data_IF_650742056719
#
_entry.id   IF_650742056719
#
_cell.length_a   1.000
_cell.length_b   1.000
_cell.length_c   1.000
_cell.angle_alpha   90.00
_cell.angle_beta   90.00
_cell.angle_gamma   90.00
#
_symmetry.space_group_name_H-M   'P 1'
#
loop_
_entity.id
_entity.type
_entity.pdbx_description
1 polymer ?
#
# COMPACT_ATOMS: atom_id res chain seq x y z
N UNK A 1 -10.14 8.97 -6.98
CA UNK A 1 -9.00 9.47 -5.94
C UNK A 1 -8.91 8.24 -5.02
N UNK A 2 -8.22 6.97 -5.17
CA UNK A 2 -7.90 5.87 -4.80
C UNK A 2 -7.70 6.38 -3.37
N UNK A 3 -7.40 5.63 -2.29
CA UNK A 3 -6.74 5.70 -0.86
C UNK A 3 -6.14 4.64 -0.57
N UNK A 4 -4.64 4.85 0.14
CA UNK A 4 -4.14 3.81 0.81
C UNK A 4 -3.40 3.80 1.88
N UNK A 5 -2.71 2.92 2.46
CA UNK A 5 -1.98 3.29 3.72
C UNK A 5 -0.51 3.55 3.51
N UNK A 6 -0.25 4.73 4.47
CA UNK A 6 1.30 5.62 4.72
C UNK A 6 1.55 4.70 5.69
N UNK A 7 2.96 4.34 5.90
CA UNK A 7 3.58 4.47 7.20
C UNK A 7 4.24 5.73 7.86
N UNK A 8 4.13 5.81 8.83
CA UNK A 8 4.32 7.52 9.33
C UNK A 8 5.73 7.81 9.45
N UNK A 9 6.42 6.90 9.29
CA UNK A 9 8.51 6.84 9.58
C UNK A 9 9.23 6.48 8.84
N UNK A 10 8.46 5.37 8.24
CA UNK A 10 9.31 5.35 7.00
C UNK A 10 8.82 5.58 5.36
N UNK A 11 7.85 5.81 5.60
CA UNK A 11 6.98 6.07 4.45
C UNK A 11 6.75 5.11 3.40
N UNK A 12 6.60 3.88 4.15
CA UNK A 12 5.96 2.51 3.44
C UNK A 12 4.97 2.96 2.99
N UNK A 13 4.28 2.00 1.84
CA UNK A 13 3.26 1.86 1.49
C UNK A 13 2.82 0.36 1.67
N UNK A 14 1.33 0.31 1.97
CA UNK A 14 0.97 -1.15 2.58
C UNK A 14 0.51 -1.57 1.01
N UNK A 15 1.50 -2.85 0.98
CA UNK A 15 1.12 -4.30 -0.30
C UNK A 15 0.73 -5.49 0.17
N UNK A 16 -0.05 -6.44 -0.52
CA UNK A 16 0.15 -7.21 -0.33
C UNK A 16 -0.64 -7.75 -1.80
N UNK A 17 -0.67 -9.39 -1.91
CA UNK A 17 -1.38 -10.29 -2.77
C UNK A 17 -2.80 -10.12 -2.40
N UNK A 18 -3.38 -9.46 -3.96
CA UNK A 18 -4.57 -9.40 -4.46
C UNK A 18 -4.71 -10.14 -5.93
N UNK A 19 -6.13 -10.35 -5.72
CA UNK A 19 -6.72 -11.08 -6.76
C UNK A 19 -7.28 -10.01 -8.10
N UNK A 20 -7.26 -10.02 -9.37
CA UNK A 20 -7.86 -9.16 -10.71
C UNK A 20 -8.64 -9.42 -11.00
N UNK A 21 -9.41 -8.78 -11.75
CA UNK A 21 -10.80 -9.20 -12.49
C UNK A 21 -10.41 -10.83 -13.22
N UNK A 22 -9.33 -11.20 -13.70
CA UNK A 22 -8.91 -11.93 -14.32
C UNK A 22 -8.60 -13.67 -13.48
N UNK A 23 -8.59 -13.47 -12.20
CA UNK A 23 -8.48 -14.21 -10.92
C UNK A 23 -7.11 -14.81 -11.25
N UNK A 24 -6.40 -13.56 -11.28
CA UNK A 24 -4.71 -13.95 -11.31
C UNK A 24 -4.41 -13.14 -10.04
N UNK A 25 -3.43 -13.55 -9.28
CA UNK A 25 -3.25 -13.19 -8.09
C UNK A 25 -1.47 -11.89 -8.47
N UNK A 26 -1.83 -10.72 -7.60
CA UNK A 26 -0.55 -10.02 -8.30
C UNK A 26 -0.38 -9.46 -6.98
N UNK A 27 1.04 -9.14 -6.50
CA UNK A 27 1.48 -8.54 -5.32
C UNK A 27 1.42 -6.97 -5.82
N UNK A 28 0.67 -6.02 -4.80
CA UNK A 28 0.59 -4.94 -5.10
C UNK A 28 0.02 -4.03 -3.95
N UNK A 29 -0.47 -2.73 -4.13
CA UNK A 29 -0.93 -1.66 -3.29
C UNK A 29 -2.07 -1.95 -2.99
N UNK A 30 -2.55 -2.33 -1.93
CA UNK A 30 -3.86 -2.33 -0.87
C UNK A 30 -4.22 -1.01 -1.75
N UNK A 31 -5.64 -0.28 -2.01
CA UNK A 31 -6.60 0.60 -2.33
C UNK A 31 -8.12 0.65 -2.09
N UNK A 32 -8.47 1.79 -1.46
CA UNK A 32 -10.08 1.64 -1.31
C UNK A 32 -10.54 3.14 -2.15
N UNK A 33 -12.21 2.55 -2.29
CA UNK A 33 -12.41 3.86 -2.87
C UNK A 33 -13.16 4.72 -2.05
N UNK A 34 -12.70 4.71 -0.88
CA UNK A 34 -13.49 5.81 0.27
C UNK A 34 -12.55 5.66 0.93
N UNK A 35 -12.16 7.13 1.57
CA UNK A 35 -11.33 7.47 2.92
C UNK A 35 -12.38 6.63 4.47
N UNK A 36 -13.68 6.77 4.58
CA UNK A 36 -14.42 6.22 5.41
C UNK A 36 -13.67 4.47 5.19
N UNK A 37 -14.08 4.34 4.33
CA UNK A 37 -13.80 2.33 4.36
C UNK A 37 -12.02 1.65 4.00
N UNK A 38 -11.59 2.68 3.94
CA UNK A 38 -10.28 2.80 4.68
C UNK A 38 -9.59 2.61 5.50
N UNK A 39 -10.54 3.89 6.58
CA UNK A 39 -10.30 4.09 8.48
C UNK A 39 -10.84 2.80 8.79
N UNK A 40 -12.08 2.56 8.24
CA UNK A 40 -12.85 1.24 8.78
C UNK A 40 -11.88 -0.12 9.00
N UNK A 41 -11.47 0.06 7.79
CA UNK A 41 -10.51 -1.70 7.40
C UNK A 41 -9.59 -1.31 7.65
N UNK A 42 -8.27 -0.45 7.97
CA UNK A 42 -6.87 -0.37 7.86
C UNK A 42 -6.47 -1.29 9.45
N UNK A 43 -6.98 -1.28 10.11
CA UNK A 43 -6.91 -2.32 11.30
C UNK A 43 -6.42 -3.43 11.63
N UNK A 44 -7.53 -4.07 10.75
CA UNK A 44 -8.12 -5.42 10.29
C UNK A 44 -7.25 -6.20 9.09
N UNK A 45 -6.97 -5.49 7.88
CA UNK A 45 -6.22 -5.26 6.77
C UNK A 45 -4.73 -5.32 7.41
N UNK A 46 -3.93 -4.42 8.67
CA UNK A 46 -2.52 -4.48 8.56
C UNK A 46 -2.61 -5.91 9.91
N UNK A 47 -3.79 -6.31 10.53
CA UNK A 47 -3.34 -7.30 10.88
C UNK A 47 -2.99 -8.54 10.21
N UNK A 48 -3.63 -8.93 9.00
CA UNK A 48 -3.87 -9.85 7.86
C UNK A 48 -2.14 -9.71 7.37
N UNK A 49 -1.37 -8.25 7.56
CA UNK A 49 -0.03 -8.62 7.08
C UNK A 49 1.05 -9.09 8.27
N UNK A 50 0.17 -8.66 9.47
CA UNK A 50 1.32 -9.11 10.94
C UNK A 50 2.09 -7.79 10.92
N UNK A 51 1.22 -6.37 10.57
CA UNK A 51 2.16 -5.19 11.11
C UNK A 51 2.01 -5.26 13.02
N UNK A 52 2.61 -4.78 13.91
CA UNK A 52 2.15 -4.63 15.35
C UNK A 52 2.19 -2.98 15.46
N UNK A 53 2.66 -2.37 14.58
CA UNK A 53 2.74 -0.57 14.57
C UNK A 53 1.69 0.25 14.25
N UNK A 54 0.18 -0.67 14.07
CA UNK A 54 -0.45 0.15 13.32
C UNK A 54 -0.86 1.05 13.55
N UNK A 55 -0.58 2.34 14.56
CA UNK A 55 -1.16 3.36 15.07
C UNK A 55 0.08 4.25 14.07
N UNK A 56 1.23 3.72 13.48
CA UNK A 56 1.68 4.24 12.43
C UNK A 56 1.14 4.70 11.22
N UNK A 57 0.19 3.72 10.92
CA UNK A 57 -0.29 3.54 9.42
C UNK A 57 -1.21 4.44 9.37
N UNK A 58 -1.36 5.47 8.34
CA UNK A 58 -2.16 6.26 8.21
C UNK A 58 -2.54 6.22 6.37
N UNK A 59 -4.54 6.73 6.08
CA UNK A 59 -4.98 6.94 5.15
C UNK A 59 -4.39 8.35 4.46
N UNK A 60 -3.69 7.43 3.19
CA UNK A 60 -3.05 8.70 2.30
C UNK A 60 -3.89 8.69 0.77
N UNK A 61 -4.70 9.71 0.33
CA UNK A 61 -5.11 9.98 -0.88
C UNK A 61 -4.21 10.26 -2.24
N UNK A 62 -4.34 9.64 -2.95
CA UNK A 62 -3.54 9.51 -4.21
C UNK A 62 -3.96 9.41 -5.41
N UNK A 63 -4.03 9.44 -6.99
CA UNK A 63 -4.36 9.73 -8.42
C UNK A 63 -4.21 8.14 -8.35
N UNK A 64 -5.00 7.81 -9.46
CA UNK A 64 -5.13 6.41 -9.83
C UNK A 64 -3.99 6.13 -10.45
N UNK A 65 -3.43 6.81 -11.12
CA UNK A 65 -2.08 7.05 -11.95
C UNK A 65 -0.93 7.28 -11.03
N UNK A 66 -1.00 7.02 -9.70
CA UNK A 66 0.09 6.94 -8.69
C UNK A 66 0.03 5.30 -8.27
N UNK A 67 -1.42 4.74 -8.08
CA UNK A 67 -1.76 3.93 -7.93
C UNK A 67 -1.02 2.97 -8.73
N UNK A 68 -1.08 2.75 -9.68
CA UNK A 68 -0.06 2.09 -11.50
C UNK A 68 1.14 2.33 -11.12
N UNK A 69 1.83 3.45 -10.92
CA UNK A 69 3.30 3.45 -10.92
C UNK A 69 3.59 2.49 -9.46
N UNK A 70 2.62 2.59 -8.47
CA UNK A 70 3.23 1.61 -7.33
C UNK A 70 3.16 0.29 -7.89
N UNK A 71 2.51 -0.17 -8.53
CA UNK A 71 1.98 -1.09 -8.81
C UNK A 71 3.73 -1.62 -9.85
N UNK A 72 3.77 -0.85 -10.43
CA UNK A 72 5.43 -1.26 -11.61
C UNK A 72 6.31 -1.36 -10.89
N UNK A 73 6.53 -0.64 -9.69
CA UNK A 73 7.38 -0.37 -8.94
C UNK A 73 7.56 -1.51 -7.92
N UNK A 74 7.14 -2.04 -7.58
CA UNK A 74 6.65 -3.53 -6.72
C UNK A 74 6.83 -4.44 -7.62
N UNK A 75 6.61 -4.40 -9.05
CA UNK A 75 7.19 -5.63 -10.33
C UNK A 75 6.30 -6.89 -9.62
N UNK A 76 5.32 -6.94 -9.10
CA UNK A 76 4.84 -8.56 -8.73
C UNK A 76 5.98 -9.32 -8.03
N UNK A 77 6.13 -8.32 -7.36
CA UNK A 77 7.43 -8.96 -6.12
C UNK A 77 7.30 -8.85 -4.46
N UNK A 78 7.29 -9.82 -3.67
CA UNK A 78 6.62 -9.58 -2.31
C UNK A 78 7.88 -9.02 -1.50
N UNK A 79 9.12 -9.42 -2.14
CA UNK A 79 10.53 -9.18 -1.13
C UNK A 79 11.19 -7.51 -1.58
N UNK A 80 9.73 -6.51 -2.19
CA UNK A 80 9.65 -5.33 -2.40
C UNK A 80 8.87 -4.30 -1.72
N UNK A 81 9.20 -3.52 -1.07
CA UNK A 81 8.61 -2.44 -0.48
C UNK A 81 9.29 -1.70 -1.58
N UNK A 82 7.72 -0.26 -1.83
CA UNK A 82 7.31 0.77 -1.95
C UNK A 82 7.60 1.69 -0.84
N UNK A 83 8.64 2.90 -0.93
CA UNK A 83 8.04 4.07 0.03
C UNK A 83 8.25 5.02 -1.01
N UNK A 84 7.24 6.14 -0.06
CA UNK A 84 6.64 7.28 -0.35
C UNK A 84 7.34 8.42 0.83
N UNK A 85 8.17 9.36 0.34
CA UNK A 85 8.59 10.05 1.18
C UNK A 85 7.45 11.27 1.08
N UNK A 86 7.55 12.13 2.12
CA UNK A 86 6.75 13.74 2.52
C UNK A 86 6.76 14.47 1.22
N UNK A 87 7.95 14.08 -0.01
CA UNK A 87 7.57 15.31 -1.00
C UNK A 87 6.95 14.35 -2.16
N UNK A 88 6.49 13.36 -1.85
CA UNK A 88 5.90 12.30 -2.65
C UNK A 88 6.41 11.61 -3.38
N UNK A 89 7.98 11.31 -3.53
CA UNK A 89 9.22 10.55 -4.66
C UNK A 89 9.17 9.38 -3.95
N UNK A 90 9.19 8.34 -4.84
CA UNK A 90 9.35 7.24 -4.59
C UNK A 90 10.59 6.56 -4.72
N UNK A 91 10.78 5.48 -3.94
CA UNK A 91 11.87 4.65 -3.98
C UNK A 91 11.49 3.20 -3.51
N UNK A 92 12.11 2.02 -4.04
CA UNK A 92 11.95 0.53 -3.96
C UNK A 92 13.26 0.24 -3.01
N UNK A 93 12.30 -0.46 -2.03
CA UNK A 93 14.21 -1.61 -0.91
C UNK A 93 13.49 -2.79 -0.67
N UNK A 94 14.46 -3.61 -0.23
CA UNK A 94 13.85 -4.92 -0.34
C UNK A 94 13.74 -4.82 0.95
N UNK A 95 12.37 -6.33 1.17
CA UNK A 95 11.78 -6.48 2.50
C UNK A 95 13.09 -7.37 3.04
N UNK A 96 12.99 -6.45 4.59
CA UNK A 96 13.33 -7.25 5.20
C UNK A 96 13.18 -9.00 6.22
#
# INVERSE_FOLDING_TARGET
MPFVLRHAQTGEIAACVQRNNYNLDYFGVKQWSQSSEAEQEKEAFLDTLGFEDKDQWFVTSVTEDRVKVFNVKLKNDPSRRLIMDTAGLLSVQARD
#
